data_IF_620323710206
#
_entry.id   IF_620323710206
#
_cell.length_a   1.000
_cell.length_b   1.000
_cell.length_c   1.000
_cell.angle_alpha   90.00
_cell.angle_beta   90.00
_cell.angle_gamma   90.00
#
_symmetry.space_group_name_H-M   'P 1'
#
loop_
_entity.id
_entity.type
_entity.pdbx_description
1 polymer ?
#
# COMPACT_ATOMS: atom_id res chain seq x y z
N UNK A 1 -30.65 2.41 -9.27
CA UNK A 1 -29.31 2.58 -9.50
C UNK A 1 -28.89 1.74 -10.99
N UNK A 2 -28.18 2.00 -11.79
CA UNK A 2 -27.88 1.35 -13.18
C UNK A 2 -27.06 0.93 -12.83
N UNK A 3 -26.97 -0.66 -13.59
CA UNK A 3 -25.53 -1.90 -13.34
C UNK A 3 -24.33 -1.23 -13.75
N UNK A 4 -24.27 -0.55 -14.60
CA UNK A 4 -22.87 0.23 -15.02
C UNK A 4 -22.35 0.56 -13.52
N UNK A 5 -23.26 1.73 -12.98
CA UNK A 5 -22.99 2.71 -11.78
C UNK A 5 -22.52 1.64 -10.57
N UNK A 6 -23.41 0.08 -10.77
CA UNK A 6 -22.84 -0.53 -9.09
C UNK A 6 -21.71 -0.91 -9.59
N UNK A 7 -21.38 -1.34 -10.48
CA UNK A 7 -19.89 -2.21 -10.77
C UNK A 7 -18.86 -1.08 -11.00
N UNK A 8 -19.04 0.37 -11.44
CA UNK A 8 -18.40 1.09 -11.26
C UNK A 8 -17.86 1.64 -9.79
N UNK A 9 -18.91 1.65 -9.17
CA UNK A 9 -18.78 1.91 -7.55
C UNK A 9 -17.89 0.73 -6.70
N UNK A 10 -17.92 -0.50 -6.99
CA UNK A 10 -17.71 -1.83 -6.65
C UNK A 10 -15.76 -1.88 -7.01
N UNK A 11 -15.83 -1.48 -8.64
CA UNK A 11 -14.12 -1.55 -8.58
C UNK A 11 -13.34 -0.20 -8.12
N UNK A 12 -14.10 1.08 -7.59
CA UNK A 12 -13.68 2.43 -7.72
C UNK A 12 -13.50 2.27 -6.06
N UNK A 13 -13.96 1.34 -5.41
CA UNK A 13 -14.08 0.59 -3.59
C UNK A 13 -12.86 -0.04 -3.50
N UNK A 14 -12.42 -0.98 -4.53
CA UNK A 14 -11.47 -1.44 -4.64
C UNK A 14 -9.95 -1.10 -5.19
N UNK A 15 -10.20 -0.35 -5.79
CA UNK A 15 -8.81 0.68 -6.40
C UNK A 15 -8.40 1.61 -5.12
N UNK A 16 -9.26 2.49 -4.39
CA UNK A 16 -9.15 3.05 -3.53
C UNK A 16 -8.64 2.11 -2.37
N UNK A 17 -9.42 0.90 -2.22
CA UNK A 17 -8.59 0.13 -0.53
C UNK A 17 -7.06 -0.03 -1.37
N UNK A 18 -6.90 -0.42 -2.59
CA UNK A 18 -5.62 -0.65 -2.94
C UNK A 18 -4.47 0.34 -2.75
N UNK A 19 -4.94 1.26 -3.20
CA UNK A 19 -3.85 2.65 -3.28
C UNK A 19 -3.84 3.07 -0.97
N UNK A 20 -4.80 3.08 -0.98
CA UNK A 20 -4.76 3.08 0.73
C UNK A 20 -4.04 2.19 1.33
N UNK A 21 -3.96 0.83 1.38
CA UNK A 21 -2.95 0.16 1.64
C UNK A 21 -1.50 0.17 1.36
N UNK A 22 -1.34 0.51 -0.39
CA UNK A 22 -0.36 0.70 -0.54
C UNK A 22 0.47 2.04 0.08
N UNK A 23 -0.37 3.38 0.12
CA UNK A 23 0.08 4.58 0.91
C UNK A 23 0.78 4.33 2.33
N UNK A 24 -0.37 3.41 3.04
CA UNK A 24 0.13 2.99 4.51
C UNK A 24 1.38 2.32 4.94
N UNK A 25 1.48 1.46 3.51
CA UNK A 25 3.05 0.25 3.69
C UNK A 25 4.03 1.58 3.09
N UNK A 26 4.18 2.24 2.64
CA UNK A 26 4.96 3.08 1.94
C UNK A 26 5.41 3.99 2.82
N UNK A 27 4.81 4.61 4.09
CA UNK A 27 4.84 5.35 4.95
C UNK A 27 5.22 5.08 5.99
N UNK A 28 4.86 3.63 6.28
CA UNK A 28 5.63 2.92 7.46
C UNK A 28 7.22 2.36 6.95
N UNK A 29 7.42 1.72 5.52
CA UNK A 29 8.56 1.63 4.98
C UNK A 29 9.51 3.20 5.31
N UNK A 30 9.65 4.20 4.80
CA UNK A 30 9.81 4.92 4.90
C UNK A 30 10.33 4.98 6.57
N UNK A 31 9.50 4.90 7.75
CA UNK A 31 9.77 5.54 8.96
C UNK A 31 10.69 4.60 9.35
N UNK A 32 10.84 3.02 9.13
CA UNK A 32 11.75 2.26 9.17
C UNK A 32 13.18 2.02 8.64
N UNK A 33 13.57 2.85 7.64
CA UNK A 33 14.26 3.44 6.53
C UNK A 33 15.02 5.07 7.42
N UNK A 34 14.25 5.45 7.87
CA UNK A 34 14.98 6.88 8.61
C UNK A 34 15.20 6.58 9.92
N UNK A 35 14.90 5.61 10.95
CA UNK A 35 15.55 5.04 12.03
C UNK A 35 16.57 4.06 11.46
N UNK A 36 16.86 3.15 10.60
CA UNK A 36 17.70 2.41 10.01
C UNK A 36 18.89 3.44 10.03
N UNK A 37 18.80 4.57 9.17
CA UNK A 37 19.58 5.48 8.64
C UNK A 37 20.20 6.32 9.98
N UNK A 38 19.29 6.40 11.08
CA UNK A 38 19.59 7.11 12.09
C UNK A 38 20.27 6.19 12.90
N UNK A 39 20.45 4.89 12.91
CA UNK A 39 21.14 3.89 13.77
C UNK A 39 22.68 3.91 13.21
N UNK A 40 22.64 4.02 11.67
CA UNK A 40 24.07 3.54 11.03
C UNK A 40 24.74 4.93 11.07
N UNK A 41 24.00 6.34 10.57
CA UNK A 41 24.68 7.54 10.66
C UNK A 41 24.82 8.32 12.22
N UNK A 42 23.72 8.06 13.07
CA UNK A 42 23.65 8.73 14.38
C UNK A 42 24.56 8.00 14.93
N UNK A 43 24.39 6.80 15.25
CA UNK A 43 24.42 6.00 16.53
C UNK A 43 26.10 5.28 16.78
N UNK A 44 26.28 4.00 14.90
CA UNK A 44 26.74 3.78 14.89
C UNK A 44 28.27 4.44 14.36
N UNK A 45 28.35 5.18 13.52
CA UNK A 45 30.00 5.69 12.92
C UNK A 45 30.19 6.52 14.05
N UNK A 46 29.71 7.06 15.08
CA UNK A 46 30.15 7.90 16.12
C UNK A 46 30.83 7.11 17.49
N UNK A 47 29.91 5.92 17.46
CA UNK A 47 30.53 4.78 18.31
C UNK A 47 31.84 4.52 17.67
N UNK A 48 32.11 4.43 16.23
CA UNK A 48 33.40 4.05 15.73
C UNK A 48 34.51 4.97 15.99
N UNK A 49 33.83 6.21 15.65
CA UNK A 49 34.74 7.57 15.79
C UNK A 49 35.43 7.04 17.34
N UNK A 50 34.77 7.66 18.01
CA UNK A 50 35.15 6.88 19.77
C UNK A 50 36.18 6.04 19.83
N UNK A 51 35.97 5.27 19.45
CA UNK A 51 37.22 4.12 19.35
C UNK A 51 38.41 4.35 18.24
N UNK A 52 38.10 5.21 17.29
CA UNK A 52 39.31 5.61 16.34
C UNK A 52 40.08 6.32 17.83
N UNK A 53 39.27 7.74 18.39
CA UNK A 53 39.88 8.38 19.47
C UNK A 53 40.30 7.38 20.79
N UNK A 54 39.67 6.98 21.04
CA UNK A 54 40.37 5.81 22.13
C UNK A 54 41.61 5.60 21.76
N UNK A 55 42.03 4.81 20.56
CA UNK A 55 42.75 4.64 20.03
C UNK A 55 44.35 5.33 20.08
N UNK A 56 44.06 6.11 19.13
CA UNK A 56 44.93 7.47 19.19
C UNK A 56 45.14 8.20 20.31
N UNK A 57 44.51 8.45 21.71
CA UNK A 57 44.67 8.37 22.73
C UNK A 57 45.34 7.70 23.69
N UNK A 58 45.15 6.12 23.36
CA UNK A 58 46.34 5.01 23.72
C UNK A 58 47.93 4.92 23.05
N UNK A 59 47.78 5.27 21.49
CA UNK A 59 49.00 5.67 21.09
C UNK A 59 49.59 6.59 22.03
N UNK A 60 49.07 7.53 22.22
CA UNK A 60 49.94 9.00 22.28
C UNK A 60 50.54 8.69 23.62
N UNK A 61 50.08 7.86 24.87
CA UNK A 61 50.12 7.33 25.64
C UNK A 61 51.60 6.37 25.61
N UNK A 62 51.74 5.03 24.69
CA UNK A 62 52.52 4.60 24.20
C UNK A 62 53.62 4.95 24.13
N UNK A 63 53.69 6.03 22.98
CA UNK A 63 54.87 6.62 22.49
C UNK A 63 55.67 7.63 23.58
N UNK A 64 54.45 8.10 24.76
CA UNK A 64 55.24 8.68 26.00
C UNK A 64 55.71 7.40 26.71
N UNK A 65 55.29 6.77 26.99
CA UNK A 65 55.56 5.38 27.87
C UNK A 65 57.39 5.21 26.90
N UNK A 66 57.48 4.53 25.65
CA UNK A 66 58.46 4.35 25.21
C UNK A 66 59.60 5.27 25.12
N UNK A 67 59.19 6.60 24.94
CA UNK A 67 60.06 7.68 25.38
C UNK A 67 60.39 7.79 26.43
N UNK A 68 59.95 7.68 27.25
CA UNK A 68 61.00 7.61 28.57
C UNK A 68 62.10 6.65 28.98
N UNK A 69 62.26 5.53 28.07
CA UNK A 69 63.14 4.90 27.89
C UNK A 69 64.42 4.43 26.99
N UNK A 70 64.26 5.91 25.84
CA UNK A 70 64.61 5.75 24.68
C UNK A 70 65.75 6.89 24.96
N UNK A 71 67.07 6.47 24.33
CA UNK A 71 68.37 7.26 24.38
C UNK A 71 68.84 7.79 22.85
N UNK A 72 67.97 6.71 22.18
CA UNK A 72 68.81 7.72 20.70
C UNK A 72 67.99 9.31 20.66
N UNK A 73 69.13 9.75 20.10
CA UNK A 73 68.05 11.00 20.31
C UNK A 73 67.55 11.79 18.93
N UNK A 74 67.29 10.80 17.72
CA UNK A 74 67.00 10.74 16.46
C UNK A 74 65.23 9.90 16.44
N UNK A 75 65.53 8.99 17.27
CA UNK A 75 64.08 7.98 17.73
C UNK A 75 63.45 9.27 18.68
N UNK A 76 64.09 9.46 19.54
CA UNK A 76 63.08 10.58 20.46
C UNK A 76 62.19 11.50 19.22
N UNK A 77 63.28 12.59 18.52
CA UNK A 77 62.42 13.26 17.96
C UNK A 77 61.07 12.58 16.90
N UNK A 78 61.67 11.51 16.31
CA UNK A 78 60.29 10.82 15.59
C UNK A 78 59.38 10.27 16.43
N UNK A 79 59.58 10.14 17.45
CA UNK A 79 58.68 9.88 18.71
C UNK A 79 58.01 10.82 18.20
N UNK A 80 58.76 12.25 18.78
CA UNK A 80 57.75 13.46 19.74
C UNK A 80 57.01 13.93 18.09
N UNK A 81 57.65 13.90 16.62
CA UNK A 81 56.92 14.58 15.94
C UNK A 81 55.99 13.22 15.05
N UNK A 82 56.02 12.09 15.78
CA UNK A 82 54.87 11.07 15.70
C UNK A 82 53.41 11.19 16.62
N UNK A 83 53.97 11.57 17.76
CA UNK A 83 52.72 11.96 18.65
C UNK A 83 51.73 13.45 18.48
N UNK A 84 52.54 14.64 17.56
CA UNK A 84 52.45 15.40 17.05
C UNK A 84 51.21 15.13 16.22
N UNK A 85 51.51 14.15 15.35
CA UNK A 85 50.45 13.40 14.35
C UNK A 85 49.49 12.93 14.62
N UNK A 86 49.50 12.15 15.85
CA UNK A 86 48.30 11.57 16.60
C UNK A 86 47.59 12.51 17.05
N UNK A 87 48.65 13.70 17.78
CA UNK A 87 47.17 14.87 18.33
C UNK A 87 46.57 15.47 17.28
N UNK A 88 47.41 15.66 16.66
CA UNK A 88 46.30 16.55 14.90
C UNK A 88 45.18 15.48 14.63
N UNK A 89 45.45 14.51 14.17
CA UNK A 89 44.27 13.15 13.80
C UNK A 89 43.21 13.51 14.97
N UNK A 90 43.53 13.38 16.66
CA UNK A 90 42.89 13.20 17.43
C UNK A 90 41.96 14.57 17.41
N UNK A 91 42.51 15.48 17.38
CA UNK A 91 41.37 16.60 17.02
C UNK A 91 40.85 17.08 15.69
N UNK A 92 41.08 16.45 15.04
CA UNK A 92 39.74 15.90 13.65
C UNK A 92 38.96 15.45 14.08
N UNK A 93 39.17 13.82 14.44
CA UNK A 93 38.17 13.45 14.19
C UNK A 93 37.42 13.65 16.13
N UNK A 94 38.21 14.54 16.64
CA UNK A 94 37.28 15.02 18.11
C UNK A 94 35.97 16.20 17.35
N UNK A 95 36.67 16.89 15.87
CA UNK A 95 35.90 17.84 15.38
C UNK A 95 34.83 16.94 14.31
N UNK A 96 35.13 16.00 13.72
CA UNK A 96 33.59 15.20 13.08
C UNK A 96 33.00 14.48 13.69
N UNK A 97 33.32 14.27 15.33
CA UNK A 97 32.30 13.97 16.12
C UNK A 97 31.23 14.94 16.54
N UNK A 98 32.10 15.96 16.67
CA UNK A 98 31.27 17.23 17.11
C UNK A 98 30.07 17.51 16.27
N UNK A 99 30.37 17.39 14.95
CA UNK A 99 29.58 18.03 13.51
C UNK A 99 28.64 16.46 13.69
N UNK A 100 28.80 15.43 13.41
CA UNK A 100 27.86 14.30 13.82
C UNK A 100 26.44 14.55 14.37
N UNK A 101 27.23 14.25 16.26
CA UNK A 101 26.08 14.54 17.39
C UNK A 101 25.80 16.45 17.58
N UNK A 102 25.80 17.23 16.60
CA UNK A 102 25.32 18.41 16.75
C UNK A 102 23.96 18.63 17.24
N UNK A 103 22.75 17.69 16.84
CA UNK A 103 21.12 17.42 16.96
C UNK A 103 21.19 16.61 18.52
N UNK A 104 22.21 16.26 18.51
CA UNK A 104 21.98 15.69 20.35
C UNK A 104 22.24 16.60 21.37
N UNK A 105 21.72 16.84 22.27
CA UNK A 105 22.30 17.92 23.78
C UNK A 105 23.09 16.79 24.50
N UNK A 106 22.36 16.18 24.76
CA UNK A 106 23.75 14.75 25.60
C UNK A 106 24.47 14.81 25.12
N UNK A 107 25.02 14.40 23.87
CA UNK A 107 26.08 13.96 23.51
C UNK A 107 27.20 15.35 22.87
N UNK A 108 26.60 16.33 22.75
CA UNK A 108 27.23 17.90 22.64
C UNK A 108 28.43 18.06 23.65
N UNK A 109 27.27 18.08 25.20
CA UNK A 109 27.81 17.73 26.50
C UNK A 109 28.63 17.14 26.85
N UNK A 110 28.60 16.06 26.25
CA UNK A 110 29.94 14.99 26.77
C UNK A 110 31.37 14.75 25.79
N UNK A 111 31.24 15.87 24.62
CA UNK A 111 31.86 15.44 23.63
C UNK A 111 32.70 16.72 24.28
N UNK A 112 31.77 18.06 24.74
CA UNK A 112 32.60 19.35 25.23
C UNK A 112 33.46 18.99 26.24
N UNK A 113 33.35 18.25 27.02
CA UNK A 113 33.86 17.55 28.10
C UNK A 113 35.42 16.97 27.59
N UNK A 114 34.92 16.20 26.82
CA UNK A 114 36.41 15.31 25.85
C UNK A 114 37.22 16.71 25.14
N UNK A 115 36.93 17.19 24.38
CA UNK A 115 37.60 18.38 23.90
C UNK A 115 38.43 19.35 25.16
N UNK A 116 37.50 19.70 26.60
CA UNK A 116 38.05 20.58 27.20
C UNK A 116 39.59 19.70 28.19
N UNK A 117 39.71 18.86 27.77
CA UNK A 117 40.10 17.68 28.87
C UNK A 117 41.70 17.07 27.63
N UNK A 118 41.12 16.93 26.62
CA UNK A 118 42.11 16.36 25.90
C UNK A 118 43.73 17.76 25.40
N UNK A 119 43.43 18.67 25.45
CA UNK A 119 44.92 19.59 25.68
C UNK A 119 45.32 19.25 26.89
N UNK A 120 45.06 18.91 28.32
CA UNK A 120 45.42 19.07 29.31
C UNK A 120 46.35 17.89 29.57
N UNK A 121 45.78 16.54 28.67
CA UNK A 121 46.41 15.14 28.79
C UNK A 121 47.71 15.57 28.15
N UNK A 122 47.69 16.23 26.55
CA UNK A 122 48.86 16.74 25.46
C UNK A 122 50.02 17.20 26.23
N UNK A 123 49.22 18.45 26.90
CA UNK A 123 50.30 19.23 28.10
C UNK A 123 50.91 18.26 28.62
N UNK A 124 50.10 17.03 29.64
CA UNK A 124 50.80 16.18 30.64
C UNK A 124 52.13 15.20 29.89
N UNK A 125 51.49 14.99 28.22
CA UNK A 125 52.82 14.21 27.59
C UNK A 125 53.77 15.02 26.88
N UNK A 126 53.72 15.99 26.76
CA UNK A 126 55.01 17.10 26.42
C UNK A 126 55.54 17.30 27.75
N UNK A 127 54.71 17.93 28.85
CA UNK A 127 55.98 17.31 30.27
C UNK A 127 57.01 16.51 29.84
N UNK A 128 56.60 15.36 29.53
CA UNK A 128 57.07 13.74 30.25
C UNK A 128 58.11 14.11 29.11
N UNK A 129 57.83 14.47 27.47
CA UNK A 129 59.12 14.19 26.66
C UNK A 129 59.83 15.19 26.80
N UNK A 130 59.91 16.44 27.85
CA UNK A 130 60.81 17.60 28.05
C UNK A 130 61.34 17.18 29.62
N UNK A 131 60.89 16.13 29.92
CA UNK A 131 61.93 15.82 31.51
C UNK A 131 62.87 14.62 30.95
N UNK A 132 62.09 13.94 29.69
CA UNK A 132 62.85 12.55 29.49
C UNK A 132 64.44 13.08 28.57
N UNK A 133 63.93 13.76 27.87
CA UNK A 133 65.25 14.71 26.81
C UNK A 133 66.50 15.06 27.99
N UNK A 134 65.67 15.88 28.86
CA UNK A 134 66.92 16.24 30.05
C UNK A 134 68.02 15.34 31.00
N UNK A 135 67.29 14.05 30.44
CA UNK A 135 67.61 12.78 31.03
C UNK A 135 67.24 12.62 32.30
N UNK A 136 66.34 13.59 32.83
CA UNK A 136 65.77 13.13 33.96
C UNK A 136 64.78 11.85 34.08
N UNK A 137 64.64 10.68 33.56
CA UNK A 137 64.04 9.54 33.46
C UNK A 137 62.74 9.19 34.61
N UNK A 138 63.74 8.89 35.57
CA UNK A 138 62.84 9.00 37.10
C UNK A 138 61.76 9.57 37.18
N UNK A 139 61.80 11.37 37.03
CA UNK A 139 61.06 11.77 36.86
C UNK A 139 60.04 11.90 36.04
N UNK A 140 60.01 11.71 34.81
CA UNK A 140 59.37 11.48 33.72
C UNK A 140 58.36 9.89 33.75
N UNK A 141 58.92 9.15 34.00
CA UNK A 141 58.58 7.65 34.66
C UNK A 141 57.22 8.20 35.48
N UNK A 142 58.14 8.82 36.39
CA UNK A 142 57.02 9.14 37.67
C UNK A 142 55.70 10.34 37.69
N UNK A 143 56.17 10.79 36.65
CA UNK A 143 54.86 11.77 36.15
C UNK A 143 53.67 11.47 35.03
N UNK A 144 54.40 10.13 34.87
CA UNK A 144 53.91 9.39 33.10
C UNK A 144 52.37 8.63 34.38
N UNK A 145 52.81 7.97 35.73
CA UNK A 145 52.32 6.69 36.35
C UNK A 145 51.22 7.72 37.32
N UNK A 146 52.10 8.82 38.17
CA UNK A 146 51.08 9.46 38.83
C UNK A 146 50.02 10.69 38.90
N UNK A 147 50.38 10.94 36.93
CA UNK A 147 49.24 12.16 36.79
C UNK A 147 48.77 11.65 34.77
N UNK A 148 49.98 11.72 34.34
CA UNK A 148 49.01 11.42 32.90
C UNK A 148 48.23 10.36 32.98
N UNK A 149 48.54 9.00 33.29
CA UNK A 149 47.68 8.27 33.33
C UNK A 149 46.11 8.13 33.93
N UNK A 150 46.13 9.57 35.02
CA UNK A 150 44.85 9.84 35.73
C UNK A 150 44.23 10.64 34.61
N UNK A 151 44.79 11.64 33.88
CA UNK A 151 44.55 12.40 32.97
C UNK A 151 44.08 11.60 32.06
N UNK A 152 44.71 10.54 31.35
CA UNK A 152 44.18 9.33 29.91
C UNK A 152 43.06 8.58 30.52
N UNK A 153 42.83 7.87 31.82
CA UNK A 153 41.76 7.21 32.29
C UNK A 153 40.26 8.65 32.22
N UNK A 154 40.25 9.91 33.21
CA UNK A 154 39.61 10.63 33.21
C UNK A 154 38.98 10.87 31.61
N UNK A 155 39.29 11.33 30.64
CA UNK A 155 39.33 11.38 29.07
C UNK A 155 38.71 10.22 28.22
N UNK A 156 39.19 8.96 28.75
CA UNK A 156 38.41 7.83 28.46
C UNK A 156 37.37 7.29 29.21
N UNK A 157 37.18 7.57 30.38
CA UNK A 157 35.76 7.50 30.89
C UNK A 157 34.53 8.29 29.95
N UNK A 158 34.86 9.67 30.07
CA UNK A 158 34.03 10.60 29.04
C UNK A 158 33.45 9.69 27.93
N UNK A 159 34.65 9.46 27.49
CA UNK A 159 34.37 9.00 25.63
C UNK A 159 33.49 7.47 25.76
N UNK A 160 33.93 6.51 27.09
CA UNK A 160 33.13 5.37 27.50
C UNK A 160 31.57 5.93 27.67
N UNK A 161 31.26 6.96 29.06
CA UNK A 161 29.86 7.53 28.83
C UNK A 161 29.46 7.55 28.30
N UNK A 162 29.93 8.48 26.61
CA UNK A 162 29.41 8.91 25.37
C UNK A 162 28.63 7.46 24.60
N UNK A 163 29.66 6.67 24.47
CA UNK A 163 29.52 5.31 23.55
C UNK A 163 28.43 4.73 24.68
N UNK A 164 28.47 4.43 25.70
CA UNK A 164 27.01 3.86 26.47
C UNK A 164 26.01 4.60 26.27
N UNK A 165 26.07 5.90 26.10
CA UNK A 165 24.66 7.28 25.73
C UNK A 165 24.28 6.66 24.17
N UNK A 166 25.06 6.32 23.33
CA UNK A 166 24.85 6.05 21.46
C UNK A 166 24.63 4.68 21.37
N UNK A 167 25.23 3.91 22.31
CA UNK A 167 24.73 2.44 22.07
C UNK A 167 23.32 2.16 22.72
N UNK A 168 22.85 2.88 24.09
CA UNK A 168 21.07 2.83 24.61
C UNK A 168 20.39 3.45 23.38
N UNK A 169 20.86 4.77 22.68
CA UNK A 169 20.24 5.51 21.76
C UNK A 169 20.03 4.60 20.65
N UNK A 170 20.88 3.75 20.22
CA UNK A 170 21.03 2.73 19.11
C UNK A 170 19.70 1.45 19.51
N UNK A 171 20.04 0.84 20.53
CA UNK A 171 18.73 0.23 21.43
C UNK A 171 17.81 0.44 20.99
N UNK A 172 17.36 1.34 21.23
CA UNK A 172 15.65 2.46 21.74
C UNK A 172 15.25 2.69 20.20
N UNK A 173 15.84 2.96 19.06
CA UNK A 173 16.25 3.23 17.86
C UNK A 173 15.88 2.00 17.13
N UNK A 174 16.51 0.69 17.44
CA UNK A 174 15.80 -0.70 17.18
C UNK A 174 14.89 -1.26 17.62
N UNK A 175 14.87 -1.13 18.81
CA UNK A 175 13.30 -1.30 19.30
C UNK A 175 12.05 -0.62 18.80
N UNK A 176 11.94 0.32 18.50
CA UNK A 176 11.29 1.13 18.34
C UNK A 176 11.00 0.72 16.66
N UNK A 177 12.06 1.10 15.78
CA UNK A 177 11.68 -0.09 14.30
C UNK A 177 11.29 -1.05 14.45
N UNK A 178 11.55 -2.24 15.54
CA UNK A 178 10.91 -3.48 15.58
C UNK A 178 8.99 -3.25 15.85
N UNK A 179 8.78 -2.16 17.20
CA UNK A 179 7.50 -2.24 17.00
C UNK A 179 6.79 -1.22 16.02
N UNK A 180 8.09 -0.41 15.49
CA UNK A 180 6.66 0.06 14.18
C UNK A 180 6.63 -0.96 13.14
N UNK A 181 7.70 -1.46 12.94
CA UNK A 181 7.00 -3.26 12.09
C UNK A 181 6.11 -3.68 12.10
N UNK A 182 5.86 -4.07 13.65
CA UNK A 182 5.08 -4.89 14.27
C UNK A 182 3.75 -4.63 14.21
N UNK A 183 3.30 -3.42 14.48
CA UNK A 183 2.21 -2.62 14.09
C UNK A 183 2.02 -1.87 12.98
N UNK A 184 2.72 -2.18 12.03
CA UNK A 184 2.25 -2.05 10.64
C UNK A 184 1.80 -3.03 9.89
N UNK A 185 2.47 -4.41 10.29
CA UNK A 185 2.10 -5.91 10.15
C UNK A 185 0.60 -5.83 10.48
N UNK A 186 0.27 -5.58 11.67
CA UNK A 186 -1.18 -5.78 11.92
C UNK A 186 -1.88 -5.13 11.69
N UNK A 187 -1.54 -3.51 11.07
CA UNK A 187 -2.58 -2.85 10.31
C UNK A 187 -3.06 -3.18 9.25
N UNK A 188 -2.17 -3.27 7.98
CA UNK A 188 -2.30 -3.67 7.17
C UNK A 188 -2.67 -5.02 7.17
N UNK A 189 -2.26 -6.23 7.90
CA UNK A 189 -3.03 -7.17 7.71
C UNK A 189 -4.50 -7.13 7.95
N UNK A 190 -5.13 -5.79 9.03
CA UNK A 190 -5.99 -5.23 9.29
C UNK A 190 -7.21 -4.73 8.29
N UNK A 191 -6.07 -4.15 7.56
CA UNK A 191 -6.90 -3.45 6.15
C UNK A 191 -7.46 -4.45 5.38
N UNK A 192 -6.13 -5.15 4.99
CA UNK A 192 -6.21 -6.13 3.95
C UNK A 192 -7.75 -7.26 4.27
N UNK A 193 -7.88 -7.64 5.17
CA UNK A 193 -9.14 -8.37 6.19
C UNK A 193 -10.29 -7.70 5.63
N UNK A 194 -10.70 -6.45 6.12
CA UNK A 194 -11.88 -5.68 6.09
C UNK A 194 -12.23 -5.58 4.43
N UNK A 195 -10.83 -5.68 3.85
CA UNK A 195 -10.99 -4.85 2.30
C UNK A 195 -11.40 -6.32 1.60
N UNK A 196 -11.05 -7.78 1.87
CA UNK A 196 -11.51 -8.65 1.56
C UNK A 196 -12.99 -9.11 2.04
N UNK A 197 -13.22 -8.97 2.84
CA UNK A 197 -14.60 -8.81 2.96
C UNK A 197 -14.85 -8.17 2.66
N UNK A 198 -15.17 -6.62 2.35
CA UNK A 198 -16.10 -5.72 1.93
C UNK A 198 -16.41 -6.36 -0.06
N UNK A 199 -15.22 -6.55 -0.31
CA UNK A 199 -15.03 -7.11 -1.68
C UNK A 199 -15.94 -8.29 -2.19
N UNK A 200 -15.60 -9.56 -1.28
CA UNK A 200 -16.72 -10.33 -1.54
C UNK A 200 -18.01 -10.20 -0.93
N UNK A 201 -18.45 -9.36 0.03
CA UNK A 201 -19.76 -8.65 0.06
C UNK A 201 -20.51 -7.88 -0.76
N UNK A 202 -19.28 -7.14 -1.61
CA UNK A 202 -20.29 -6.31 -2.74
C UNK A 202 -20.12 -7.31 -3.94
N UNK A 203 -18.86 -8.09 -4.31
CA UNK A 203 -19.32 -9.33 -5.64
C UNK A 203 -20.33 -9.68 -5.54
N UNK A 204 -20.75 -10.50 -4.04
CA UNK A 204 -21.40 -11.47 -4.14
C UNK A 204 -23.27 -10.81 -4.16
N UNK A 205 -23.11 -9.78 -3.92
CA UNK A 205 -24.84 -8.72 -3.63
C UNK A 205 -24.42 -8.46 -5.26
N UNK A 206 -23.77 -7.89 -5.73
CA UNK A 206 -24.03 -7.33 -7.16
C UNK A 206 -24.45 -8.76 -8.32
N UNK A 207 -23.36 -9.59 -7.96
CA UNK A 207 -23.49 -10.99 -8.80
C UNK A 207 -25.29 -11.63 -8.48
N UNK A 208 -25.78 -11.30 -7.25
CA UNK A 208 -27.26 -11.88 -6.85
C UNK A 208 -28.05 -10.81 -7.32
N UNK A 209 -27.89 -9.99 -7.59
CA UNK A 209 -28.65 -8.29 -8.08
C UNK A 209 -28.59 -8.53 -9.78
N UNK A 210 -27.99 -9.10 -10.65
CA UNK A 210 -27.68 -9.04 -11.21
C UNK A 210 -28.35 -10.86 -12.02
N UNK A 211 -27.56 -11.58 -11.63
CA UNK A 211 -28.04 -13.58 -11.98
C UNK A 211 -29.43 -13.66 -11.38
N UNK A 212 -30.11 -13.21 -10.52
CA UNK A 212 -31.13 -14.04 -9.95
C UNK A 212 -31.85 -13.13 -11.30
N UNK A 213 -32.47 -11.64 -11.61
CA UNK A 213 -33.20 -11.25 -12.69
C UNK A 213 -32.87 -11.71 -13.49
N UNK A 214 -32.02 -11.91 -14.70
CA UNK A 214 -31.56 -12.57 -15.22
C UNK A 214 -31.62 -13.81 -15.95
N UNK A 215 -31.63 -14.97 -14.70
CA UNK A 215 -32.25 -16.20 -14.61
C UNK A 215 -33.70 -16.57 -14.23
N UNK A 216 -34.36 -15.46 -14.12
CA UNK A 216 -36.07 -15.14 -13.64
C UNK A 216 -36.52 -14.99 -15.24
N UNK A 217 -35.75 -14.00 -16.12
CA UNK A 217 -35.96 -13.52 -17.44
C UNK A 217 -35.51 -15.02 -18.40
N UNK A 218 -35.25 -15.57 -18.26
CA UNK A 218 -35.07 -16.80 -18.60
C UNK A 218 -35.31 -18.37 -18.82
N UNK A 219 -36.07 -18.33 -17.50
CA UNK A 219 -36.85 -19.18 -17.17
C UNK A 219 -38.65 -18.71 -17.59
N UNK A 220 -38.65 -17.42 -17.62
CA UNK A 220 -39.87 -17.01 -18.32
C UNK A 220 -40.04 -16.83 -20.05
N UNK A 221 -38.56 -16.86 -20.53
CA UNK A 221 -38.35 -16.71 -22.30
C UNK A 221 -38.59 -18.61 -22.61
N UNK A 222 -38.40 -19.31 -21.52
CA UNK A 222 -38.78 -20.59 -21.65
C UNK A 222 -39.93 -21.17 -21.39
N UNK A 223 -40.71 -20.74 -20.86
CA UNK A 223 -42.24 -20.68 -20.97
C UNK A 223 -42.78 -20.17 -22.01
N UNK A 224 -42.93 -19.04 -22.56
CA UNK A 224 -43.31 -17.85 -23.64
C UNK A 224 -42.93 -19.24 -24.88
N UNK A 225 -41.73 -19.44 -25.10
CA UNK A 225 -41.72 -20.66 -26.15
C UNK A 225 -42.61 -21.75 -25.99
N UNK A 226 -43.19 -22.34 -25.16
CA UNK A 226 -43.77 -23.14 -24.67
C UNK A 226 -45.14 -22.92 -25.24
N UNK A 227 -45.56 -21.58 -25.66
CA UNK A 227 -46.83 -21.06 -25.66
C UNK A 227 -47.59 -20.40 -24.27
N UNK A 228 -47.10 -20.79 -23.09
CA UNK A 228 -47.60 -20.10 -22.12
C UNK A 228 -47.29 -18.62 -22.36
N UNK A 229 -48.17 -17.92 -22.48
CA UNK A 229 -48.57 -16.22 -22.36
C UNK A 229 -48.80 -15.96 -21.26
N UNK A 230 -49.77 -16.52 -20.08
CA UNK A 230 -50.99 -16.13 -19.14
C UNK A 230 -50.22 -15.29 -18.13
N UNK A 231 -48.46 -15.25 -17.71
CA UNK A 231 -47.91 -14.91 -16.99
C UNK A 231 -47.08 -13.80 -17.14
N UNK A 232 -46.68 -12.52 -16.86
CA UNK A 232 -45.67 -11.56 -16.75
C UNK A 232 -44.67 -11.51 -16.33
N UNK A 233 -43.11 -11.20 -16.83
CA UNK A 233 -42.37 -10.60 -15.96
C UNK A 233 -42.17 -9.59 -14.80
N UNK A 234 -42.13 -10.31 -13.64
CA UNK A 234 -42.07 -9.59 -12.90
C UNK A 234 -41.15 -9.30 -12.26
N UNK A 235 -40.33 -7.86 -12.85
CA UNK A 235 -39.34 -7.43 -12.19
C UNK A 235 -39.33 -5.72 -12.16
N UNK A 236 -40.02 -5.13 -10.94
CA UNK A 236 -39.87 -3.53 -11.07
C UNK A 236 -38.92 -3.18 -10.56
N UNK A 237 -37.39 -3.46 -11.42
CA UNK A 237 -36.48 -2.32 -10.76
C UNK A 237 -36.66 -1.77 -11.74
N UNK A 238 -36.00 0.02 -11.33
CA UNK A 238 -34.92 1.22 -12.35
C UNK A 238 -34.06 1.07 -12.62
N UNK A 239 -33.29 0.24 -13.50
CA UNK A 239 -32.36 -0.42 -14.14
C UNK A 239 -32.41 -1.30 -15.47
N UNK A 240 -31.37 -1.53 -15.80
CA UNK A 240 -31.42 -2.44 -17.19
C UNK A 240 -31.91 -3.38 -17.13
N UNK A 241 -32.01 -4.42 -16.03
CA UNK A 241 -32.88 -5.40 -16.37
C UNK A 241 -34.36 -4.95 -16.23
N UNK A 242 -34.53 -4.15 -15.53
CA UNK A 242 -35.95 -3.67 -15.70
C UNK A 242 -36.60 -3.12 -16.88
N UNK A 243 -35.62 -2.33 -17.53
CA UNK A 243 -36.07 -1.97 -18.84
C UNK A 243 -36.19 -2.98 -19.73
N UNK A 244 -35.36 -3.88 -19.42
CA UNK A 244 -35.44 -5.47 -20.21
C UNK A 244 -36.79 -5.88 -20.02
N UNK A 245 -37.08 -5.84 -18.92
CA UNK A 245 -38.39 -6.74 -18.66
C UNK A 245 -39.70 -6.07 -19.19
N UNK A 246 -39.50 -4.85 -18.71
CA UNK A 246 -40.97 -3.71 -19.22
C UNK A 246 -40.98 -3.97 -21.06
N UNK A 247 -39.87 -4.06 -22.00
CA UNK A 247 -39.71 -4.50 -23.04
C UNK A 247 -40.33 -5.57 -23.49
N UNK A 248 -40.15 -6.58 -22.66
CA UNK A 248 -40.36 -8.07 -23.04
C UNK A 248 -41.72 -8.21 -22.83
N UNK A 249 -42.48 -7.57 -21.55
CA UNK A 249 -43.92 -7.67 -21.66
C UNK A 249 -44.89 -6.92 -22.33
N UNK A 250 -44.24 -5.77 -23.12
CA UNK A 250 -44.89 -5.35 -23.94
C UNK A 250 -45.18 -6.28 -25.09
N UNK A 251 -44.03 -7.24 -25.61
CA UNK A 251 -44.18 -8.11 -26.89
C UNK A 251 -44.75 -9.45 -26.49
N UNK A 252 -44.89 -9.66 -25.25
CA UNK A 252 -46.03 -10.62 -24.97
C UNK A 252 -47.69 -10.45 -25.13
N UNK A 253 -47.78 -9.07 -24.19
CA UNK A 253 -49.18 -8.12 -24.71
C UNK A 253 -49.27 -8.36 -25.96
N UNK A 254 -48.33 -8.10 -26.80
CA UNK A 254 -48.75 -7.75 -28.45
C UNK A 254 -49.10 -9.45 -28.91
N UNK A 255 -48.00 -10.33 -28.79
CA UNK A 255 -48.53 -11.52 -29.42
C UNK A 255 -49.88 -12.01 -28.72
N UNK A 256 -50.08 -12.09 -27.14
CA UNK A 256 -51.60 -12.83 -26.93
C UNK A 256 -52.61 -12.06 -27.68
N UNK A 257 -52.24 -10.24 -27.94
CA UNK A 257 -53.31 -9.83 -28.45
C UNK A 257 -53.17 -10.40 -29.46
N UNK A 258 -52.34 -10.76 -30.70
CA UNK A 258 -52.52 -11.56 -32.05
C UNK A 258 -53.05 -12.52 -31.75
N UNK A 259 -52.54 -13.72 -30.62
CA UNK A 259 -53.22 -14.75 -30.73
C UNK A 259 -54.61 -15.22 -30.24
N UNK A 260 -55.14 -14.20 -29.69
CA UNK A 260 -56.71 -13.52 -29.36
C UNK A 260 -57.55 -13.32 -30.54
N UNK A 261 -56.78 -12.46 -31.43
CA UNK A 261 -57.11 -12.24 -32.52
C UNK A 261 -57.47 -13.01 -33.82
N UNK A 262 -56.34 -14.00 -33.73
CA UNK A 262 -56.32 -15.54 -34.87
C UNK A 262 -57.07 -16.53 -34.35
N UNK A 263 -57.03 -16.53 -32.90
CA UNK A 263 -58.43 -17.49 -32.14
C UNK A 263 -59.22 -17.20 -33.15
N UNK A 264 -59.91 -15.85 -32.95
CA UNK A 264 -61.21 -15.38 -33.31
C UNK A 264 -61.88 -15.51 -34.49
N UNK A 265 -60.74 -15.07 -35.61
CA UNK A 265 -61.06 -15.24 -36.87
C UNK A 265 -60.99 -16.81 -37.24
N UNK A 266 -60.33 -17.31 -36.37
CA UNK A 266 -60.37 -19.45 -36.62
C UNK A 266 -61.47 -20.00 -36.21
N UNK A 267 -62.04 -19.70 -35.29
CA UNK A 267 -63.41 -19.77 -34.88
C UNK A 267 -64.97 -19.34 -35.53
N UNK A 268 -64.77 -17.88 -36.19
CA UNK A 268 -65.61 -17.66 -36.86
C UNK A 268 -65.56 -18.13 -38.43
N UNK A 269 -64.51 -18.43 -38.69
CA UNK A 269 -64.31 -19.87 -40.01
C UNK A 269 -64.96 -20.99 -39.80
N UNK A 270 -64.92 -21.49 -38.94
CA UNK A 270 -65.34 -23.14 -38.13
C UNK A 270 -66.70 -22.99 -38.35
N UNK A 271 -66.92 -21.53 -37.91
CA UNK A 271 -68.90 -21.56 -37.87
C UNK A 271 -69.40 -21.05 -39.45
N UNK A 272 -68.40 -21.01 -40.60
CA UNK A 272 -68.76 -20.46 -41.85
C UNK A 272 -68.81 -18.91 -41.79
N UNK A 273 -68.58 -17.92 -40.42
CA UNK A 273 -68.89 -16.90 -40.37
C UNK A 273 -67.24 -16.05 -41.45
N UNK A 274 -67.46 -15.98 -42.71
CA UNK A 274 -66.45 -15.51 -43.29
C UNK A 274 -66.59 -14.16 -43.30
N UNK A 275 -67.86 -13.03 -42.91
CA UNK A 275 -67.83 -12.13 -42.93
C UNK A 275 -66.54 -11.24 -41.80
N UNK A 276 -66.48 -12.35 -41.04
CA UNK A 276 -65.80 -11.36 -39.66
C UNK A 276 -64.26 -11.31 -40.40
N UNK A 277 -64.07 -9.95 -40.01
CA UNK A 277 -62.88 -8.96 -40.20
C UNK A 277 -61.98 -8.80 -39.00
N UNK A 278 -60.38 -9.34 -39.21
CA UNK A 278 -59.30 -8.94 -38.50
C UNK A 278 -59.17 -7.57 -38.16
N UNK A 279 -59.07 -6.58 -36.85
CA UNK A 279 -58.53 -5.26 -37.07
C UNK A 279 -57.13 -5.00 -36.96
N UNK A 280 -56.58 -5.22 -38.22
CA UNK A 280 -55.18 -5.09 -38.88
C UNK A 280 -55.16 -3.65 -38.25
N UNK A 281 -55.32 -2.07 -38.03
CA UNK A 281 -55.10 -1.18 -37.15
C UNK A 281 -54.37 -1.54 -36.14
N UNK A 282 -54.91 -2.69 -34.98
CA UNK A 282 -54.20 -2.95 -33.89
C UNK A 282 -53.00 -3.33 -33.63
N UNK A 283 -52.58 -4.16 -34.91
CA UNK A 283 -51.03 -4.55 -34.89
C UNK A 283 -50.01 -3.65 -36.24
N UNK A 284 -48.76 -3.67 -35.48
CA UNK A 284 -47.97 -3.00 -36.47
C UNK A 284 -46.88 -4.31 -37.28
N UNK A 285 -46.15 -3.81 -38.49
CA UNK A 285 -45.10 -4.77 -38.76
C UNK A 285 -45.57 -6.18 -39.31
N UNK A 286 -44.95 -7.10 -38.86
CA UNK A 286 -45.46 -8.29 -39.32
C UNK A 286 -47.04 -8.87 -38.78
N UNK A 287 -47.08 -8.54 -37.99
CA UNK A 287 -48.42 -9.07 -36.89
C UNK A 287 -49.30 -8.30 -37.67
N UNK A 288 -49.34 -7.21 -38.31
CA UNK A 288 -49.87 -6.78 -39.01
C UNK A 288 -50.19 -7.47 -40.73
N UNK A 289 -49.54 -8.09 -41.21
CA UNK A 289 -49.74 -8.45 -42.41
C UNK A 289 -50.55 -10.13 -42.20
N UNK A 290 -49.74 -10.72 -41.10
CA UNK A 290 -50.65 -11.82 -40.72
C UNK A 290 -52.47 -11.75 -40.70
N UNK A 291 -52.72 -10.53 -39.94
CA UNK A 291 -54.38 -10.23 -39.85
C UNK A 291 -54.80 -9.90 -41.14
N UNK A 292 -53.99 -9.00 -42.00
CA UNK A 292 -54.43 -8.75 -43.64
C UNK A 292 -54.56 -9.71 -44.19
N UNK A 293 -53.58 -11.46 -44.13
CA UNK A 293 -53.65 -12.59 -44.90
C UNK A 293 -54.88 -13.39 -44.34
N UNK A 294 -55.05 -12.96 -42.96
CA UNK A 294 -56.31 -13.72 -42.78
C UNK A 294 -57.71 -12.92 -43.75
N UNK A 295 -57.87 -11.36 -43.24
CA UNK A 295 -58.77 -11.02 -43.82
C UNK A 295 -58.82 -11.00 -45.69
N UNK A 296 -57.78 -11.44 -46.63
CA UNK A 296 -57.61 -11.76 -47.38
C UNK A 296 -58.30 -13.18 -47.69
N UNK A 297 -57.66 -13.73 -47.14
CA UNK A 297 -58.20 -15.88 -47.30
C UNK A 297 -59.73 -15.33 -46.90
N UNK A 298 -60.14 -14.93 -45.54
CA UNK A 298 -61.94 -15.03 -46.11
C UNK A 298 -62.30 -13.70 -46.59
N UNK A 299 -61.84 -13.02 -47.47
CA UNK A 299 -62.62 -12.32 -48.43
C UNK A 299 -62.45 -13.10 -50.07
N UNK A 300 -61.73 -14.36 -50.01
CA UNK A 300 -61.94 -15.46 -50.56
C UNK A 300 -63.02 -16.73 -50.47
N UNK A 301 -62.67 -17.22 -49.40
CA UNK A 301 -63.61 -18.19 -48.65
C UNK A 301 -65.51 -17.73 -48.93
N UNK A 302 -65.39 -16.33 -48.38
CA UNK A 302 -66.97 -15.71 -48.96
C UNK A 302 -67.63 -15.91 -49.93
N UNK A 303 -66.47 -15.64 -51.00
CA UNK A 303 -66.73 -15.37 -51.97
C UNK A 303 -67.36 -16.42 -52.77
N UNK A 304 -66.55 -18.25 -52.49
CA UNK A 304 -66.74 -19.27 -52.81
C UNK A 304 -68.41 -19.69 -52.22
N UNK A 305 -68.21 -19.49 -50.99
CA UNK A 305 -69.61 -20.11 -50.59
C UNK A 305 -70.47 -19.31 -50.80
N UNK A 306 -70.60 -17.68 -51.44
CA UNK A 306 -71.79 -17.52 -52.10
C UNK A 306 -71.76 -17.57 -53.49
N UNK A 307 -70.74 -18.39 -54.29
CA UNK A 307 -70.55 -18.55 -55.29
C UNK A 307 -71.58 -20.19 -55.70
N UNK A 308 -71.45 -20.95 -54.39
CA UNK A 308 -72.02 -22.21 -54.71
C UNK A 308 -73.14 -22.07 -53.93
N UNK A 309 -73.98 -21.26 -53.11
CA UNK A 309 -75.22 -20.76 -53.19
C UNK A 309 -76.28 -20.69 -54.46
N UNK A 310 -75.57 -19.95 -55.58
CA UNK A 310 -75.81 -19.31 -56.79
C UNK A 310 -75.97 -20.84 -58.05
N UNK A 311 -75.47 -21.69 -57.56
CA UNK A 311 -75.55 -23.21 -58.08
C UNK A 311 -76.57 -24.06 -57.75
N UNK A 312 -77.06 -24.09 -56.98
CA UNK A 312 -78.09 -24.91 -56.22
C UNK A 312 -79.58 -24.03 -56.66
N UNK A 313 -79.70 -23.25 -57.52
CA UNK A 313 -81.00 -22.36 -58.16
C UNK A 313 -81.05 -22.90 -60.02
N UNK A 314 -80.41 -24.17 -59.99
CA UNK A 314 -80.38 -24.21 -61.31
C UNK A 314 -80.39 -25.68 -61.83
#
# INVERSE_FOLDING_TARGET
>A
MRIRSKLNIAFLVIVCLLMAVGAVAILYLSRVGDISTSIYDNDLIPIHTLSEIDSLLNEALIIASDHVMEIDGDLIKEMEQRSDRTFKSLYQKLGQLSDMQRGDPASAALIKGLREETPEFEKSLNRIFTLSRDFLKEDAARKLHETTESIYKKVRSQGNTLTTHLRNRASLNYETGRKVIADSTGIIGTVIAIGFILSLSIGLAISKAITAPVRKAAEFFGMLAKGNMQNKLTYAARDEVGDLARSFNIIVDVITDLTREVKRLTEAAAKGEFQAQGNEKKFHGEYAEIITGFNVTFGILRRASAGNERENWI
#
